data_IF_685929436180
#
_entry.id   IF_685929436180
#
_cell.length_a   1.000
_cell.length_b   1.000
_cell.length_c   1.000
_cell.angle_alpha   90.00
_cell.angle_beta   90.00
_cell.angle_gamma   90.00
#
_symmetry.space_group_name_H-M   'P 1'
#
loop_
_entity.id
_entity.type
_entity.pdbx_description
1 polymer ?
#
# COMPACT_ATOMS: atom_id res chain seq x y z
N UNK A 1 -3.13 -28.56 8.93
CA UNK A 1 -4.01 -29.36 8.09
C UNK A 1 -4.32 -28.67 6.82
N UNK A 2 -3.71 -29.46 5.72
CA UNK A 2 -3.41 -28.51 4.49
C UNK A 2 -5.06 -29.06 4.12
N UNK A 3 -6.22 -28.09 3.84
CA UNK A 3 -7.28 -27.80 3.82
C UNK A 3 -7.36 -26.90 2.54
N UNK A 4 -8.07 -27.62 1.33
CA UNK A 4 -7.92 -26.78 0.10
C UNK A 4 -8.63 -25.41 -0.07
N UNK A 5 -7.77 -24.52 -0.67
CA UNK A 5 -8.27 -23.19 -0.42
C UNK A 5 -9.14 -22.97 -1.87
N UNK A 6 -10.35 -22.71 -1.75
CA UNK A 6 -11.03 -22.89 -3.31
C UNK A 6 -11.69 -20.92 -3.03
N UNK A 7 -10.91 -20.85 -4.68
CA UNK A 7 -11.05 -19.08 -4.95
C UNK A 7 -12.80 -19.23 -5.22
N UNK A 8 -13.47 -18.93 -4.80
CA UNK A 8 -14.93 -18.91 -5.16
C UNK A 8 -15.53 -17.56 -5.53
N UNK A 9 -16.44 -17.04 -6.05
CA UNK A 9 -17.07 -15.83 -6.36
C UNK A 9 -16.77 -14.41 -5.01
N UNK A 10 -17.07 -15.23 -3.88
CA UNK A 10 -17.13 -14.29 -2.70
C UNK A 10 -15.85 -14.13 -2.61
N UNK A 11 -14.75 -14.71 -2.84
CA UNK A 11 -13.51 -14.37 -2.66
C UNK A 11 -13.05 -13.55 -3.83
N UNK A 12 -13.24 -13.69 -4.80
CA UNK A 12 -13.28 -12.79 -6.23
C UNK A 12 -13.76 -11.99 -5.52
N UNK A 13 -15.31 -11.62 -5.04
CA UNK A 13 -15.78 -10.13 -5.09
C UNK A 13 -14.61 -9.56 -3.99
N UNK A 14 -14.34 -9.58 -3.04
CA UNK A 14 -13.86 -9.55 -1.60
C UNK A 14 -12.91 -8.97 -2.51
N UNK A 15 -11.88 -9.90 -3.13
CA UNK A 15 -10.29 -9.27 -3.59
C UNK A 15 -10.33 -7.85 -4.19
N UNK A 16 -11.85 -7.77 -5.23
CA UNK A 16 -11.96 -7.00 -6.22
C UNK A 16 -12.29 -5.56 -5.28
N UNK A 17 -13.44 -5.84 -4.44
CA UNK A 17 -13.62 -4.35 -3.35
C UNK A 17 -12.57 -3.60 -2.92
N UNK A 18 -11.43 -4.83 -2.48
CA UNK A 18 -10.32 -4.42 -1.82
C UNK A 18 -9.20 -3.52 -2.45
N UNK A 19 -8.98 -4.10 -3.90
CA UNK A 19 -8.48 -3.99 -4.85
C UNK A 19 -8.50 -2.41 -5.47
N UNK A 20 -9.89 -2.27 -5.77
CA UNK A 20 -10.50 -0.60 -5.66
C UNK A 20 -9.95 0.01 -4.79
N UNK A 21 -10.58 -0.25 -3.54
CA UNK A 21 -10.53 0.84 -2.54
C UNK A 21 -8.89 1.20 -2.35
N UNK A 22 -7.80 0.03 -2.24
CA UNK A 22 -6.66 -0.38 -2.46
C UNK A 22 -6.17 0.95 -3.50
N UNK A 23 -6.42 0.80 -4.88
CA UNK A 23 -5.95 1.33 -5.97
C UNK A 23 -6.61 2.92 -6.39
N UNK A 24 -7.73 2.96 -5.97
CA UNK A 24 -8.50 4.44 -5.82
C UNK A 24 -8.25 5.61 -4.56
N UNK A 25 -7.76 4.83 -3.78
CA UNK A 25 -7.48 6.05 -2.45
C UNK A 25 -6.65 7.04 -3.46
N UNK A 26 -6.94 8.54 -3.12
CA UNK A 26 -5.94 9.30 -3.70
C UNK A 26 -4.48 9.30 -2.62
N UNK A 27 -3.83 9.60 -3.07
CA UNK A 27 -2.42 9.97 -2.20
C UNK A 27 -3.13 11.14 -0.86
N UNK A 28 -2.81 10.34 -0.29
CA UNK A 28 -4.01 10.82 1.47
C UNK A 28 -3.19 12.47 1.45
N UNK A 29 -1.83 12.76 1.14
CA UNK A 29 -1.00 14.19 1.52
C UNK A 29 0.31 13.92 0.62
N UNK A 30 0.36 14.94 0.09
CA UNK A 30 1.42 15.04 -1.21
C UNK A 30 2.85 15.54 -0.09
N UNK A 31 4.02 15.24 -0.33
CA UNK A 31 4.92 15.49 -0.01
C UNK A 31 5.35 17.01 -0.26
N UNK A 32 5.18 16.88 1.90
CA UNK A 32 5.85 18.98 1.50
C UNK A 32 7.26 18.95 1.73
N UNK A 33 8.15 19.90 0.26
CA UNK A 33 8.96 20.40 0.36
C UNK A 33 9.47 21.56 1.50
N UNK A 34 8.54 21.90 1.90
CA UNK A 34 8.91 23.49 2.88
C UNK A 34 9.24 22.96 4.18
N UNK A 35 8.62 21.98 4.44
CA UNK A 35 8.60 21.14 5.93
C UNK A 35 10.19 20.67 6.22
N UNK A 36 10.63 20.74 6.85
CA UNK A 36 12.12 20.12 7.85
C UNK A 36 12.07 18.75 7.76
N UNK A 37 11.09 18.15 8.02
CA UNK A 37 10.66 16.56 8.28
C UNK A 37 11.53 15.98 7.14
N UNK A 38 12.50 14.88 6.93
CA UNK A 38 12.95 13.75 5.87
C UNK A 38 11.40 13.48 4.97
N UNK A 39 11.81 13.15 3.84
CA UNK A 39 11.51 12.45 3.04
C UNK A 39 12.33 10.99 3.21
N UNK A 40 11.04 9.91 3.14
CA UNK A 40 11.81 8.67 3.72
C UNK A 40 11.39 7.93 2.38
N UNK A 41 12.39 7.31 2.10
CA UNK A 41 12.00 6.02 1.40
C UNK A 41 12.37 4.71 1.90
N UNK A 42 11.19 3.75 1.76
CA UNK A 42 11.58 2.78 2.63
C UNK A 42 10.70 1.59 0.99
N UNK A 43 12.23 1.11 0.69
CA UNK A 43 12.05 -0.22 0.31
C UNK A 43 11.80 -1.74 0.65
N UNK A 44 11.24 -2.69 -0.02
CA UNK A 44 11.36 -3.87 0.11
C UNK A 44 11.72 -4.73 -0.99
N UNK A 45 12.43 -5.44 -1.31
CA UNK A 45 13.07 -6.43 -2.09
C UNK A 45 12.72 -7.50 -2.18
N UNK A 46 12.42 -8.53 -3.38
CA UNK A 46 12.53 -10.22 -3.59
C UNK A 46 12.99 -10.36 -4.89
N UNK A 47 13.76 -11.25 -5.06
CA UNK A 47 14.10 -12.02 -6.32
C UNK A 47 13.26 -11.77 -7.71
N UNK A 48 11.93 -11.51 -7.31
CA UNK A 48 10.79 -11.37 -8.55
C UNK A 48 10.30 -9.79 -8.49
N UNK A 49 10.54 -9.01 -7.34
CA UNK A 49 9.77 -7.69 -7.75
C UNK A 49 10.55 -6.50 -6.17
N UNK A 50 10.54 -5.72 -6.64
CA UNK A 50 10.93 -4.83 -5.91
C UNK A 50 9.40 -3.24 -5.79
N UNK A 51 9.08 -3.62 -4.31
CA UNK A 51 7.75 -2.68 -3.48
C UNK A 51 8.93 -1.29 -2.89
N UNK A 52 8.78 0.00 -3.36
CA UNK A 52 8.55 0.98 -2.37
C UNK A 52 7.48 1.83 -2.45
N UNK A 53 8.15 2.58 -0.96
CA UNK A 53 6.95 3.70 0.07
C UNK A 53 7.65 5.08 -0.12
N UNK A 54 6.89 5.87 -0.54
CA UNK A 54 7.66 7.41 0.11
C UNK A 54 6.88 7.85 1.29
N UNK A 55 7.40 8.51 2.19
CA UNK A 55 6.87 8.71 3.04
C UNK A 55 7.17 10.15 4.17
N UNK A 56 7.15 11.17 4.88
CA UNK A 56 6.85 11.75 5.43
C UNK A 56 6.02 12.16 6.83
N UNK A 57 6.89 12.53 7.87
CA UNK A 57 6.29 12.69 9.06
C UNK A 57 5.09 14.27 8.97
N UNK A 58 4.33 14.22 9.57
CA UNK A 58 3.67 15.79 9.88
C UNK A 58 3.96 16.48 11.33
N UNK A 59 3.80 17.43 11.14
CA UNK A 59 3.79 18.20 12.67
C UNK A 59 2.98 18.08 13.68
N UNK A 60 1.83 17.23 13.31
CA UNK A 60 0.44 16.73 14.12
C UNK A 60 0.49 15.26 14.61
N UNK A 61 1.52 14.91 14.25
CA UNK A 61 1.89 13.16 14.92
C UNK A 61 0.79 12.27 14.18
#
# INVERSE_FOLDING_TARGET
QDIEFIWDDRRQAAFNKLKKLVSAAPALKPIDYQSQNPVILSVDSSFIAVGFILSQLDDTG
#
